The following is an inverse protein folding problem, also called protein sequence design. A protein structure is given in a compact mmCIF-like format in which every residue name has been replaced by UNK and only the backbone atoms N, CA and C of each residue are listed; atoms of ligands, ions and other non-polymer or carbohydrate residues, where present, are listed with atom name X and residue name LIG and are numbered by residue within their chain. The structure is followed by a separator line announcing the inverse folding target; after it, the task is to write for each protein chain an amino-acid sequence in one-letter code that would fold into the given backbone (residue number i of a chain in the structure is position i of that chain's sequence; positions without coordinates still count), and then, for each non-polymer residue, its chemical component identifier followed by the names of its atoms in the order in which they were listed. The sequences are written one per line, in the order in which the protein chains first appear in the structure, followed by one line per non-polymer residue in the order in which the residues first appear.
data_IF_589388783419
#
_entry.id   IF_589388783419
#
_cell.length_a   1.000
_cell.length_b   1.000
_cell.length_c   1.000
_cell.angle_alpha   90.00
_cell.angle_beta   90.00
_cell.angle_gamma   90.00
#
_symmetry.space_group_name_H-M   'P 1'
#
loop_
_entity.id
_entity.type
_entity.pdbx_description
1 polymer ?
#
# COMPACT_ATOMS: atom_id res chain seq x y z
N UNK A 1 -12.34 -16.57 -12.27
CA UNK A 1 -11.16 -15.35 -12.04
C UNK A 1 -11.35 -14.30 -12.43
N UNK A 2 -11.91 -13.64 -10.63
CA UNK A 2 -12.75 -12.15 -10.93
C UNK A 2 -11.40 -11.03 -11.34
N UNK A 3 -11.98 -10.89 -12.81
CA UNK A 3 -10.70 -9.59 -13.16
C UNK A 3 -11.20 -8.06 -12.51
N UNK A 4 -10.77 -8.20 -11.50
CA UNK A 4 -10.70 -6.93 -10.73
C UNK A 4 -9.68 -6.26 -11.29
N UNK A 5 -9.88 -5.00 -12.24
CA UNK A 5 -8.82 -4.09 -12.65
C UNK A 5 -7.91 -3.50 -11.83
N UNK A 6 -6.46 -4.18 -12.44
CA UNK A 6 -5.28 -4.25 -11.13
C UNK A 6 -5.08 -2.78 -11.01
N UNK A 7 -5.43 -2.31 -11.99
CA UNK A 7 -5.32 -0.87 -12.37
C UNK A 7 -6.11 0.41 -11.05
N UNK A 8 -6.97 -0.43 -10.69
CA UNK A 8 -8.09 -0.01 -9.43
C UNK A 8 -7.67 -0.02 -8.44
N UNK A 9 -7.29 -1.11 -8.04
CA UNK A 9 -6.68 -1.65 -6.73
C UNK A 9 -4.83 -0.72 -6.40
N UNK A 10 -4.40 -0.65 -7.47
CA UNK A 10 -3.07 -0.05 -7.53
C UNK A 10 -3.94 1.64 -6.68
N UNK A 11 -5.09 2.32 -7.45
CA UNK A 11 -5.53 3.81 -7.13
C UNK A 11 -5.54 3.46 -5.58
N UNK A 12 -5.66 2.35 -5.10
CA UNK A 12 -6.00 2.52 -3.86
C UNK A 12 -5.07 2.87 -2.49
N UNK A 13 -4.16 2.52 -3.21
CA UNK A 13 -2.91 2.53 -2.58
C UNK A 13 -1.74 3.44 -2.42
N UNK A 14 -2.65 4.69 -1.72
CA UNK A 14 -2.61 5.68 -0.98
C UNK A 14 -1.35 5.41 0.46
N UNK A 15 -0.75 6.85 0.57
CA UNK A 15 0.00 6.46 1.78
C UNK A 15 -0.64 5.93 2.87
N UNK A 16 -1.78 6.35 3.33
CA UNK A 16 -2.78 6.19 4.25
C UNK A 16 -2.76 4.89 4.37
N UNK A 17 -3.39 4.27 3.05
CA UNK A 17 -3.84 2.77 3.37
C UNK A 17 -2.26 2.04 3.32
N UNK A 18 -1.85 2.23 2.75
CA UNK A 18 -0.18 1.67 2.83
C UNK A 18 0.23 1.88 4.25
N UNK A 19 -0.21 2.36 4.99
CA UNK A 19 0.51 2.78 6.59
C UNK A 19 -0.28 1.90 6.96
N UNK A 20 -1.93 1.58 6.73
CA UNK A 20 -2.85 0.43 7.69
C UNK A 20 -2.04 -0.81 7.12
N UNK A 21 -2.02 -1.00 6.40
CA UNK A 21 -1.61 -2.62 5.73
C UNK A 21 -0.36 -2.95 6.34
N UNK A 22 0.55 -2.07 6.78
CA UNK A 22 2.29 -2.18 7.28
C UNK A 22 1.65 -2.68 8.69
N UNK A 23 0.90 -1.89 9.11
CA UNK A 23 0.49 -1.89 10.22
C UNK A 23 -0.40 -3.86 10.59
N UNK A 24 -0.97 -4.02 10.15
CA UNK A 24 -2.08 -4.93 10.40
C UNK A 24 -1.36 -6.32 9.75
N UNK A 25 -0.01 -6.32 8.68
CA UNK A 25 0.54 -7.40 8.01
C UNK A 25 1.56 -7.48 8.91
N UNK A 26 2.20 -6.22 9.90
CA UNK A 26 3.13 -6.92 10.81
C UNK A 26 4.73 -6.64 10.40
N UNK A 27 4.86 -5.57 8.86
CA UNK A 27 5.89 -4.73 8.01
C UNK A 27 6.06 -3.58 8.47
N UNK A 28 7.17 -3.09 8.10
CA UNK A 28 7.99 -2.06 8.66
C UNK A 28 8.15 -1.49 7.52
N UNK A 29 9.23 0.05 7.54
CA UNK A 29 9.85 0.66 6.39
C UNK A 29 11.02 0.30 6.24
N UNK A 30 11.89 -0.44 6.70
CA UNK A 30 13.04 -1.57 6.65
C UNK A 30 13.29 -3.04 5.49
N UNK A 31 11.62 -3.28 5.27
CA UNK A 31 11.10 -4.59 4.26
C UNK A 31 10.67 -3.93 3.38
N UNK A 32 10.20 -2.58 3.04
CA UNK A 32 10.15 -1.84 1.89
C UNK A 32 11.43 -1.25 1.47
N UNK A 33 12.67 -0.88 2.06
CA UNK A 33 13.73 -0.21 1.87
C UNK A 33 14.43 -1.51 1.16
N UNK A 34 14.41 -2.67 1.69
CA UNK A 34 15.36 -3.76 0.90
C UNK A 34 13.85 -3.69 -0.27
N UNK A 35 12.72 -4.51 -0.27
CA UNK A 35 12.30 -4.82 -1.73
C UNK A 35 12.51 -3.47 -2.79
N UNK A 36 12.49 -2.14 -2.49
CA UNK A 36 12.65 -1.21 -3.84
C UNK A 36 14.29 -1.26 -3.98
N UNK A 37 15.10 -1.48 -3.07
CA UNK A 37 16.74 -0.97 -2.92
C UNK A 37 16.82 -0.07 -2.97
N UNK A 38 15.96 0.92 -1.50
CA UNK A 38 16.21 2.09 -1.38
C UNK A 38 17.15 2.21 0.36
N UNK A 39 17.51 3.28 0.48
CA UNK A 39 17.26 3.74 2.04
C UNK A 39 15.54 3.70 2.82
N UNK A 40 16.17 3.68 3.93
CA UNK A 40 14.47 3.97 5.00
C UNK A 40 13.77 5.15 4.68
N UNK A 41 15.03 5.99 4.43
CA UNK A 41 14.92 7.65 4.37
C UNK A 41 14.16 8.12 3.17
N UNK A 42 14.24 7.25 1.82
CA UNK A 42 13.43 7.26 0.89
C UNK A 42 11.89 6.70 0.80
N UNK A 43 11.91 5.66 1.25
CA UNK A 43 10.52 5.27 2.03
C UNK A 43 9.89 6.16 2.57
N UNK A 44 10.74 6.60 3.87
CA UNK A 44 9.27 7.50 4.50
C UNK A 44 9.31 9.33 3.53
N UNK A 45 10.12 9.36 3.06
CA UNK A 45 10.02 10.48 1.94
C UNK A 45 8.77 10.00 1.07
N UNK A 46 8.96 9.15 0.78
CA UNK A 46 7.49 8.62 -0.68
C UNK A 46 6.12 8.66 0.26
N UNK A 47 6.40 7.98 1.66
CA UNK A 47 5.41 7.81 2.46
C UNK A 47 5.06 9.34 2.79
N UNK A 48 5.68 10.45 3.19
CA UNK A 48 4.86 11.63 3.57
C UNK A 48 4.62 12.40 2.24
N UNK A 49 5.19 11.97 1.37
CA UNK A 49 4.70 12.92 0.24
C UNK A 49 4.11 12.20 -1.05
N UNK A 50 3.27 11.09 -0.59
CA UNK A 50 2.86 10.31 -1.36
C UNK A 50 3.19 9.88 -3.23
N UNK A 51 4.21 10.51 -3.30
CA UNK A 51 4.81 10.30 -4.44
C UNK A 51 5.23 9.47 -5.21
N UNK A 52 4.58 7.73 -4.73
CA UNK A 52 4.67 6.82 -5.26
C UNK A 52 4.35 6.47 -7.02
N UNK A 53 5.21 6.08 -7.72
CA UNK A 53 5.02 6.02 -8.53
C UNK A 53 4.05 4.91 -9.65
N UNK A 54 3.45 4.47 -10.50
CA UNK A 54 2.30 3.42 -10.79
C UNK A 54 3.11 2.33 -10.54
N UNK A 55 3.87 2.03 -10.87
CA UNK A 55 4.88 0.61 -11.07
C UNK A 55 5.24 0.39 -9.31
N UNK A 56 5.34 1.43 -8.63
CA UNK A 56 6.04 1.13 -7.33
C UNK A 56 4.30 0.49 -6.56
N UNK A 57 3.58 0.96 -6.70
CA UNK A 57 2.37 0.98 -6.09
C UNK A 57 1.76 -0.83 -6.89
N UNK A 58 2.61 -0.76 -7.76
CA UNK A 58 2.24 -2.73 -8.12
C UNK A 58 3.00 -3.80 -7.28
N UNK A 59 4.45 -2.91 -7.35
CA UNK A 59 5.37 -3.92 -6.14
C UNK A 59 4.83 -3.52 -4.84
N UNK A 60 4.18 -2.88 -4.36
CA UNK A 60 3.64 -2.93 -2.95
C UNK A 60 2.09 -3.94 -2.87
N UNK A 61 1.61 -3.23 -3.95
CA UNK A 61 0.25 -4.32 -4.23
C UNK A 61 0.82 -6.20 -4.54
N UNK A 62 1.65 -6.43 -4.95
CA UNK A 62 2.14 -7.61 -5.16
C UNK A 62 2.86 -8.26 -3.64
N UNK A 63 3.65 -7.45 -3.35
CA UNK A 63 4.00 -7.65 -1.54
C UNK A 63 2.75 -8.19 -0.66
N UNK A 64 1.98 -7.64 -0.66
CA UNK A 64 1.27 -7.38 0.43
C UNK A 64 -0.08 -8.85 -0.16
N UNK A 65 -0.11 -9.05 -1.43
CA UNK A 65 -0.86 -10.18 -2.08
C UNK A 65 -0.08 -11.22 -1.67
N UNK A 66 1.33 -11.19 -1.85
CA UNK A 66 2.19 -12.62 -1.52
C UNK A 66 2.13 -12.86 -0.03
N UNK A 67 1.51 -11.75 1.35
CA UNK A 67 1.43 -11.89 2.62
C UNK A 67 0.19 -12.54 2.96
N UNK A 68 -0.78 -12.53 1.65
CA UNK A 68 -2.44 -13.03 1.71
C UNK A 68 -3.14 -12.04 1.81
N UNK A 69 -3.19 -10.61 1.44
CA UNK A 69 -4.01 -9.91 1.21
C UNK A 69 -5.01 -9.99 0.13
N UNK A 70 -6.25 -9.84 0.49
CA UNK A 70 -7.13 -10.22 -0.40
C UNK A 70 -7.87 -8.95 -0.94
N UNK A 71 -8.18 -8.72 -2.01
CA UNK A 71 -8.69 -7.80 -2.97
C UNK A 71 -10.06 -6.72 -1.92
N UNK A 72 -11.06 -7.65 -1.25
CA UNK A 72 -12.06 -7.01 -0.73
C UNK A 72 -11.37 -6.37 1.01
N UNK A 73 -10.10 -7.02 0.89
CA UNK A 73 -9.55 -6.17 2.48
C UNK A 73 -9.25 -5.01 1.88
N UNK A 74 -8.35 -4.79 1.20
CA UNK A 74 -7.69 -3.65 0.33
C UNK A 74 -9.13 -2.65 0.43
N UNK A 75 -9.86 -2.86 -0.21
CA UNK A 75 -11.17 -2.29 -0.32
C UNK A 75 -11.39 -1.35 0.80
N UNK A 76 -11.97 -2.30 1.88
CA UNK A 76 -12.74 -2.01 3.49
C UNK A 76 -11.36 -1.41 3.84
N UNK A 77 -10.07 -1.72 3.73
CA UNK A 77 -9.11 -0.88 4.42
C UNK A 77 -9.14 0.18 3.80
N UNK A 78 -9.24 1.11 2.57
CA UNK A 78 -8.85 1.98 2.35
C UNK A 78 -10.13 2.80 2.26
N UNK A 79 -11.53 2.32 2.84
CA UNK A 79 -12.57 3.07 2.83
C UNK A 79 -12.77 3.16 4.68
N UNK A 80 -12.29 2.53 5.68
CA UNK A 80 -11.94 2.59 6.73
C UNK A 80 -10.86 4.20 6.96
N UNK A 81 -9.83 4.30 6.22
CA UNK A 81 -9.29 5.07 6.30
C UNK A 81 -9.41 6.32 5.44
N UNK A 82 -10.01 6.24 4.26
CA UNK A 82 -10.73 7.56 4.49
C UNK A 82 -11.78 8.38 4.51
N UNK A 83 -12.47 7.81 4.89
CA UNK A 83 -14.05 8.11 5.54
C UNK A 83 -13.98 8.81 6.89
N UNK A 84 -12.83 8.20 7.86
CA UNK A 84 -11.98 8.47 9.09
C UNK A 84 -11.83 10.07 8.59
N UNK A 85 -11.48 10.45 7.68
CA UNK A 85 -11.61 12.43 7.42
C UNK A 85 -12.44 13.18 7.77
N UNK A 86 -13.70 12.62 7.81
CA UNK A 86 -14.93 13.12 7.31
C UNK A 86 -15.40 13.55 9.04
N UNK A 87 -15.06 13.70 10.05
CA UNK A 87 -15.35 13.94 11.61
C UNK A 87 -13.88 15.30 11.66
#
# INVERSE_FOLDING_TARGET
MNTYDKSKLINLLDSATITALLRLYGLNYKHFAIRFNVTREAIHYRMKTDCWKAYERELILELFISHGLEMAELMLIHQMVTKRKVI
#
